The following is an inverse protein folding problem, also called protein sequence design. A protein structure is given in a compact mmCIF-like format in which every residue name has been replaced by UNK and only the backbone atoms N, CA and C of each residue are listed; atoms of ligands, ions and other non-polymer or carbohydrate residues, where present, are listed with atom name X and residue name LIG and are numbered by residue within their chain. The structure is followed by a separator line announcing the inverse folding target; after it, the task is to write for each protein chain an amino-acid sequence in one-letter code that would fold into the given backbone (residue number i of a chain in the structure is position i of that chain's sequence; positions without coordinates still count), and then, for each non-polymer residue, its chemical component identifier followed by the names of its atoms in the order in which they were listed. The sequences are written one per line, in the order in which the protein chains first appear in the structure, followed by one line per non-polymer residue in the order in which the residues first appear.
data_IF_466914063443
#
_entry.id   IF_466914063443
#
_cell.length_a   1.000
_cell.length_b   1.000
_cell.length_c   1.000
_cell.angle_alpha   90.00
_cell.angle_beta   90.00
_cell.angle_gamma   90.00
#
_symmetry.space_group_name_H-M   'P 1'
#
loop_
_entity.id
_entity.type
_entity.pdbx_description
1 polymer ?
#
# COMPACT_ATOMS: atom_id res chain seq x y z
N UNK A 1 -9.41 -10.14 12.15
CA UNK A 1 -8.54 -10.50 10.83
C UNK A 1 -9.10 -10.26 9.92
N UNK A 2 -8.21 -9.63 8.75
CA UNK A 2 -8.76 -9.46 7.10
C UNK A 2 -8.43 -10.69 6.50
N UNK A 3 -9.38 -10.95 5.87
CA UNK A 3 -9.40 -11.79 4.75
C UNK A 3 -10.27 -11.59 3.95
N UNK A 4 -9.90 -11.83 2.47
CA UNK A 4 -10.51 -12.04 1.37
C UNK A 4 -10.88 -13.47 0.42
N UNK A 5 -12.22 -14.23 0.39
CA UNK A 5 -11.99 -15.07 0.00
C UNK A 5 -13.09 -15.15 -0.96
N UNK A 6 -12.58 -16.60 -2.00
CA UNK A 6 -13.88 -16.58 -3.31
C UNK A 6 -13.37 -18.02 -4.04
N UNK A 7 -13.97 -18.64 -5.02
CA UNK A 7 -14.32 -19.89 -5.43
C UNK A 7 -14.77 -20.20 -6.62
N UNK A 8 -13.91 -20.71 -7.31
CA UNK A 8 -14.64 -20.94 -9.15
C UNK A 8 -15.23 -22.54 -9.26
N UNK A 9 -16.18 -22.80 -9.55
CA UNK A 9 -16.15 -24.13 -10.09
C UNK A 9 -15.74 -24.58 -11.42
N UNK A 10 -14.69 -25.48 -11.54
CA UNK A 10 -14.25 -25.09 -13.23
C UNK A 10 -14.80 -26.69 -13.73
N UNK A 11 -14.84 -26.35 -14.94
CA UNK A 11 -15.22 -27.67 -16.04
C UNK A 11 -13.79 -28.13 -16.60
N UNK A 12 -14.03 -29.19 -17.32
CA UNK A 12 -12.63 -29.74 -18.26
C UNK A 12 -12.64 -28.51 -19.17
N UNK A 13 -11.03 -28.53 -19.01
CA UNK A 13 -10.76 -27.46 -20.14
C UNK A 13 -11.02 -25.89 -20.10
N UNK A 14 -11.59 -25.71 -18.15
CA UNK A 14 -11.51 -24.09 -18.24
C UNK A 14 -10.39 -23.74 -17.67
N UNK A 15 -9.84 -22.91 -17.85
CA UNK A 15 -8.68 -21.60 -17.41
C UNK A 15 -9.18 -21.71 -16.03
N UNK A 16 -7.82 -21.95 -14.48
CA UNK A 16 -8.48 -22.01 -13.38
C UNK A 16 -7.94 -20.58 -12.84
N UNK A 17 -7.76 -19.46 -13.82
CA UNK A 17 -7.46 -18.02 -13.78
C UNK A 17 -8.54 -17.20 -13.35
N UNK A 18 -8.60 -16.97 -12.14
CA UNK A 18 -9.63 -16.18 -11.32
C UNK A 18 -8.58 -14.99 -10.72
N UNK A 19 -10.05 -13.78 -11.90
CA UNK A 19 -9.02 -12.34 -11.36
C UNK A 19 -9.58 -12.04 -9.88
N UNK A 20 -8.93 -12.84 -8.36
CA UNK A 20 -9.62 -12.28 -7.44
C UNK A 20 -8.28 -11.11 -7.09
N UNK A 21 -8.70 -9.78 -7.24
CA UNK A 21 -8.12 -8.81 -6.18
C UNK A 21 -8.39 -8.97 -5.11
N UNK A 22 -7.85 -8.66 -3.81
CA UNK A 22 -7.52 -8.02 -2.70
C UNK A 22 -6.71 -6.87 -2.27
N UNK A 23 -6.84 -5.85 -1.59
CA UNK A 23 -6.26 -4.68 -1.23
C UNK A 23 -6.16 -4.70 0.19
N UNK A 24 -4.97 -5.15 0.83
CA UNK A 24 -5.00 -5.27 2.44
C UNK A 24 -4.63 -3.69 2.67
N UNK A 25 -5.69 -3.70 3.88
CA UNK A 25 -5.76 -2.40 4.21
C UNK A 25 -4.56 -1.77 5.42
N UNK A 26 -3.53 -2.59 5.67
CA UNK A 26 -2.46 -2.37 6.47
C UNK A 26 -1.27 -3.14 6.08
N UNK A 27 0.23 -2.35 7.13
CA UNK A 27 0.91 -3.36 6.64
C UNK A 27 1.01 -4.77 8.01
N UNK A 28 1.62 -6.03 7.48
CA UNK A 28 1.67 -6.81 8.13
C UNK A 28 1.67 -8.27 7.78
N UNK A 29 1.60 -9.37 8.53
CA UNK A 29 1.45 -10.35 7.70
C UNK A 29 0.73 -10.93 7.26
N UNK A 30 0.21 -11.90 6.11
CA UNK A 30 -0.58 -12.72 5.29
C UNK A 30 -0.67 -13.47 4.88
N UNK A 31 -1.53 -14.12 4.76
CA UNK A 31 -1.70 -15.73 4.33
C UNK A 31 -2.21 -15.87 3.16
N UNK A 32 -1.87 -16.49 1.91
CA UNK A 32 -2.70 -16.22 0.59
C UNK A 32 -2.94 -17.72 0.61
N UNK A 33 -3.96 -18.30 1.16
CA UNK A 33 -4.48 -19.63 0.92
C UNK A 33 -5.47 -20.28 -0.43
N UNK A 34 -5.07 -21.22 -1.18
CA UNK A 34 -5.33 -21.97 -2.22
C UNK A 34 -6.01 -23.53 -1.76
N UNK A 35 -7.44 -23.84 -1.99
CA UNK A 35 -8.02 -24.62 -1.34
C UNK A 35 -8.69 -25.73 -2.52
N UNK A 36 -8.22 -26.38 -3.28
CA UNK A 36 -9.31 -27.10 -4.33
C UNK A 36 -9.59 -28.13 -3.90
N UNK A 37 -10.91 -28.71 -4.30
CA UNK A 37 -11.82 -29.58 -4.10
C UNK A 37 -12.08 -30.29 -5.30
N UNK A 38 -12.28 -31.76 -5.12
CA UNK A 38 -13.18 -32.36 -6.54
C UNK A 38 -13.77 -33.74 -5.56
N UNK A 39 -14.89 -33.55 -5.59
CA UNK A 39 -16.27 -34.55 -4.64
C UNK A 39 -15.86 -34.60 -3.49
N UNK A 40 -14.97 -35.68 -2.98
CA UNK A 40 -15.14 -35.79 -1.52
C UNK A 40 -13.45 -35.54 -1.31
N UNK A 41 -12.88 -35.34 -2.33
CA UNK A 41 -11.17 -34.78 -2.09
C UNK A 41 -10.78 -33.45 -2.15
N UNK A 42 -9.88 -32.85 -1.31
CA UNK A 42 -9.30 -31.91 -1.26
C UNK A 42 -7.76 -31.82 -1.02
N UNK A 43 -7.36 -30.43 -2.01
CA UNK A 43 -5.64 -30.46 -1.53
C UNK A 43 -5.75 -28.83 -1.58
N UNK A 44 -4.80 -28.60 -0.54
CA UNK A 44 -4.26 -26.86 -0.19
C UNK A 44 -2.89 -26.65 -0.31
N UNK A 45 -2.88 -25.58 -0.94
CA UNK A 45 -1.25 -24.48 -0.32
C UNK A 45 -1.86 -23.62 0.69
N UNK A 46 -0.77 -23.16 0.84
CA UNK A 46 -0.47 -21.39 1.05
C UNK A 46 1.00 -20.94 1.54
N UNK A 47 0.56 -19.70 0.90
CA UNK A 47 1.69 -18.81 0.87
C UNK A 47 1.51 -17.46 1.87
N UNK A 48 2.90 -17.20 2.78
CA UNK A 48 2.75 -16.29 3.31
C UNK A 48 3.23 -14.68 2.48
N UNK A 49 3.04 -13.93 2.78
CA UNK A 49 3.66 -12.42 2.47
C UNK A 49 3.85 -11.65 3.81
N UNK A 50 4.30 -10.48 3.66
CA UNK A 50 4.77 -9.33 4.73
C UNK A 50 4.24 -8.03 3.41
N UNK A 51 2.68 -7.60 3.50
CA UNK A 51 2.74 -6.39 3.21
C UNK A 51 3.07 -5.34 4.23
N UNK A 52 4.51 -4.45 3.09
CA UNK A 52 5.21 -3.18 4.18
C UNK A 52 4.05 -1.89 3.89
N UNK A 53 3.75 -1.38 5.03
CA UNK A 53 3.51 0.36 4.62
C UNK A 53 5.00 0.57 3.62
N UNK A 54 4.78 1.27 2.24
CA UNK A 54 5.64 2.22 1.51
C UNK A 54 6.13 3.26 2.52
N UNK A 55 7.14 3.80 2.92
CA UNK A 55 7.25 5.38 3.64
C UNK A 55 7.95 5.80 2.41
N UNK A 56 7.03 6.67 2.19
CA UNK A 56 7.42 8.01 0.68
C UNK A 56 7.62 9.21 0.95
N UNK A 57 9.36 9.66 0.76
CA UNK A 57 8.82 10.85 1.05
C UNK A 57 7.48 12.11 0.40
N UNK A 58 7.08 12.81 1.76
CA UNK A 58 6.67 13.68 1.79
C UNK A 58 4.82 12.50 1.83
N UNK A 59 4.63 11.60 2.30
CA UNK A 59 3.50 10.94 2.84
C UNK A 59 3.77 11.27 4.26
N UNK A 60 3.11 12.50 4.62
CA UNK A 60 2.89 12.63 6.34
C UNK A 60 2.14 11.82 6.83
N UNK A 61 0.66 11.27 6.21
CA UNK A 61 -0.45 10.83 7.00
C UNK A 61 0.12 9.27 6.84
N UNK A 62 1.06 9.00 5.91
CA UNK A 62 1.28 7.56 5.71
C UNK A 62 0.06 6.73 4.78
N UNK A 63 -0.83 7.49 4.21
CA UNK A 63 -2.34 6.38 3.38
C UNK A 63 -1.04 5.89 2.41
N UNK A 64 0.19 6.35 1.94
CA UNK A 64 0.53 5.54 0.58
C UNK A 64 0.05 6.50 -0.86
N UNK A 65 0.22 7.69 -0.55
CA UNK A 65 -0.17 8.51 -1.40
C UNK A 65 0.41 10.08 -0.82
N UNK A 66 1.42 10.47 -1.88
CA UNK A 66 1.67 12.37 -1.84
C UNK A 66 0.76 12.73 -2.45
N UNK A 67 -0.30 13.39 -1.23
CA UNK A 67 -1.47 14.16 -2.42
C UNK A 67 -1.54 15.51 -1.17
N UNK A 68 -2.53 16.17 -1.44
CA UNK A 68 -3.08 17.15 -0.99
C UNK A 68 -3.27 17.75 0.36
N UNK A 69 -3.46 16.09 1.41
CA UNK A 69 -3.89 15.63 2.52
C UNK A 69 -2.05 16.18 3.15
N UNK A 70 -0.81 15.62 2.51
CA UNK A 70 -0.20 15.92 2.83
C UNK A 70 0.76 17.03 2.47
N UNK A 71 0.28 18.17 1.56
CA UNK A 71 0.64 19.40 1.50
C UNK A 71 -0.26 19.94 2.32
N UNK A 72 -1.68 19.98 3.11
CA UNK A 72 -1.65 20.63 4.46
C UNK A 72 -1.24 20.11 5.40
N UNK A 73 -0.51 19.04 5.92
CA UNK A 73 0.36 18.65 6.79
C UNK A 73 1.45 19.60 6.72
N UNK A 74 2.33 19.68 5.14
CA UNK A 74 3.49 20.66 5.36
C UNK A 74 3.30 21.93 5.29
N UNK A 75 1.95 22.91 5.05
CA UNK A 75 1.79 24.01 5.35
C UNK A 75 1.58 24.41 6.69
N UNK A 76 1.07 23.20 7.50
CA UNK A 76 1.19 23.60 8.81
C UNK A 76 2.23 23.57 9.07
N UNK A 77 3.67 23.18 8.88
CA UNK A 77 5.35 23.55 8.97
C UNK A 77 5.85 24.70 8.62
N UNK A 78 4.70 25.56 7.63
CA UNK A 78 5.52 26.06 6.59
C UNK A 78 6.37 27.40 7.61
N UNK A 79 7.40 27.85 6.65
CA UNK A 79 8.83 28.55 7.75
C UNK A 79 9.01 28.48 9.11
N UNK A 80 8.54 26.68 9.32
CA UNK A 80 9.28 26.39 10.92
C UNK A 80 10.17 25.54 10.75
N UNK A 81 11.13 25.52 11.00
CA UNK A 81 11.90 24.31 11.44
C UNK A 81 11.42 22.99 11.75
N UNK A 82 11.58 22.42 11.26
CA UNK A 82 10.84 20.82 11.69
C UNK A 82 11.95 19.72 10.64
N UNK A 83 12.96 18.73 11.31
CA UNK A 83 13.09 17.96 10.33
C UNK A 83 12.58 16.80 9.76
N UNK A 84 11.28 16.55 10.61
CA UNK A 84 10.26 15.76 9.92
C UNK A 84 9.59 16.00 9.00
N UNK A 85 9.71 17.36 8.78
CA UNK A 85 8.88 18.01 7.18
C UNK A 85 9.72 18.54 6.47
N UNK A 86 11.43 18.69 6.72
CA UNK A 86 12.26 19.30 5.85
C UNK A 86 12.24 18.19 5.20
N UNK A 87 11.96 18.08 3.72
CA UNK A 87 12.83 17.17 2.63
C UNK A 87 13.46 17.34 2.40
N UNK A 88 14.37 18.43 2.12
CA UNK A 88 15.89 18.90 1.94
C UNK A 88 16.69 18.52 3.09
N UNK A 89 16.43 18.47 4.11
CA UNK A 89 17.36 19.34 4.78
C UNK A 89 17.79 20.29 5.62
N UNK A 90 17.59 21.39 4.70
CA UNK A 90 17.90 22.68 5.07
C UNK A 90 17.88 23.53 6.41
N UNK A 91 17.16 22.86 7.12
CA UNK A 91 16.11 23.22 8.17
C UNK A 91 14.97 23.96 8.25
N UNK A 92 14.57 24.07 7.35
CA UNK A 92 13.79 24.71 7.22
C UNK A 92 12.45 24.27 6.02
N UNK A 93 10.65 24.22 6.44
CA UNK A 93 9.82 23.59 5.67
C UNK A 93 9.62 24.75 4.66
N UNK A 94 9.80 24.82 3.53
CA UNK A 94 9.93 25.87 2.81
C UNK A 94 9.64 25.61 0.71
N UNK A 95 9.86 26.34 0.20
CA UNK A 95 9.26 26.38 -1.21
C UNK A 95 10.17 25.04 -2.03
N UNK A 96 11.50 25.00 -1.51
CA UNK A 96 12.42 23.70 -2.04
C UNK A 96 11.93 22.50 -1.50
N UNK A 97 11.43 22.32 -0.55
CA UNK A 97 10.61 21.23 0.03
C UNK A 97 9.37 20.82 -0.55
N UNK A 98 8.65 21.99 -0.79
CA UNK A 98 7.70 21.69 -1.30
C UNK A 98 7.44 21.68 -3.20
N UNK A 99 8.81 21.64 -3.71
CA UNK A 99 9.11 21.22 -5.23
C UNK A 99 9.58 19.62 -5.48
N UNK A 100 10.27 19.29 -3.58
CA UNK A 100 10.62 17.77 -3.76
C UNK A 100 9.12 17.07 -3.39
N UNK A 101 8.39 17.80 -2.83
CA UNK A 101 7.09 16.74 -2.64
C UNK A 101 6.25 16.83 -3.84
N UNK A 102 6.22 18.10 -4.30
CA UNK A 102 5.60 17.65 -5.76
C UNK A 102 6.66 17.11 -6.85
N UNK A 103 7.59 16.29 -6.53
CA UNK A 103 8.44 15.12 -7.21
C UNK A 103 7.76 13.81 -6.97
N UNK A 104 7.22 13.50 -5.89
CA UNK A 104 6.72 12.77 -5.06
C UNK A 104 5.16 12.61 -5.84
N UNK A 105 4.55 13.19 -6.08
CA UNK A 105 3.25 13.22 -5.85
C UNK A 105 2.39 12.28 -6.92
N UNK A 106 1.50 11.70 -6.17
CA UNK A 106 0.56 10.83 -6.67
C UNK A 106 1.09 9.09 -5.23
N UNK A 107 0.71 8.05 -6.46
CA UNK A 107 0.94 6.74 -5.76
C UNK A 107 2.83 6.73 -5.26
N UNK A 108 2.66 6.37 -4.11
CA UNK A 108 3.79 5.56 -3.49
C UNK A 108 4.47 4.47 -4.62
N UNK A 109 5.70 4.34 -4.73
CA UNK A 109 5.96 3.47 -5.46
C UNK A 109 6.56 2.14 -4.51
#
# INVERSE_FOLDING_TARGET
VFYKSGSKKLNAGQSWTTNFNATVPNPGQYWFKVVVQWGTEKSGASQVFMASKVTCLGDYNSDGYVNLTDFSIMLYYWKKYSPTHDLSGDGYVNLTDFSIMLYYWGKCP
#
